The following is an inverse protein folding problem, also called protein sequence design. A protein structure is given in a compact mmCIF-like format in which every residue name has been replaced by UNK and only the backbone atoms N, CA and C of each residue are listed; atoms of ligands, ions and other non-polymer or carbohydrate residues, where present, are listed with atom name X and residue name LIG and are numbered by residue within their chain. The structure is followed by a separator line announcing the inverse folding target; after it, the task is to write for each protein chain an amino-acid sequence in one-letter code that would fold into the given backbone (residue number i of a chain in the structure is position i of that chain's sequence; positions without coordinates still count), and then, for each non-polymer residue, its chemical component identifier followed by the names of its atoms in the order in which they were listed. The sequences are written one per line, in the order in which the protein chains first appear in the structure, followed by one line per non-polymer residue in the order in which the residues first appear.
data_IF_684576878573
#
_entry.id   IF_684576878573
#
_cell.length_a   1.000
_cell.length_b   1.000
_cell.length_c   1.000
_cell.angle_alpha   90.00
_cell.angle_beta   90.00
_cell.angle_gamma   90.00
#
_symmetry.space_group_name_H-M   'P 1'
#
loop_
_entity.id
_entity.type
_entity.pdbx_description
1 polymer ?
#
# COMPACT_ATOMS: atom_id res chain seq x y z
N UNK A 1 -2.36 14.56 -30.06
CA UNK A 1 -2.96 13.68 -29.00
C UNK A 1 -2.79 12.05 -30.29
N UNK A 2 -2.16 11.63 -29.97
CA UNK A 2 -2.04 9.98 -31.01
C UNK A 2 -2.40 9.21 -29.77
N UNK A 3 -3.10 8.40 -29.14
CA UNK A 3 -2.95 7.32 -28.74
C UNK A 3 -2.47 6.33 -29.56
N UNK A 4 -1.50 5.51 -28.81
CA UNK A 4 -1.14 4.81 -30.09
C UNK A 4 -1.86 3.32 -30.12
N UNK A 5 -2.70 3.67 -31.40
CA UNK A 5 -3.41 2.33 -31.84
C UNK A 5 -3.80 1.35 -31.01
N UNK A 6 -2.54 0.42 -30.55
CA UNK A 6 -2.65 -1.05 -29.92
C UNK A 6 -2.69 -0.78 -28.12
N UNK A 7 -3.08 0.97 -28.01
CA UNK A 7 -3.32 0.86 -26.64
C UNK A 7 -4.94 1.48 -26.57
N UNK A 8 -5.62 1.76 -27.51
CA UNK A 8 -7.13 2.74 -27.91
C UNK A 8 -7.74 1.24 -27.93
N UNK A 9 -7.73 -0.17 -28.52
CA UNK A 9 -8.08 -1.06 -28.12
C UNK A 9 -8.91 -1.53 -26.91
N UNK A 10 -7.81 -1.96 -25.81
CA UNK A 10 -7.74 -2.14 -24.91
C UNK A 10 -8.74 -1.48 -24.05
N UNK A 11 -8.53 -0.01 -24.11
CA UNK A 11 -9.31 0.97 -23.20
C UNK A 11 -10.86 1.14 -24.00
N UNK A 12 -10.90 1.02 -25.43
CA UNK A 12 -12.51 1.10 -25.87
C UNK A 12 -13.17 -0.53 -25.51
N UNK A 13 -12.37 -1.20 -25.47
CA UNK A 13 -13.01 -2.80 -24.94
C UNK A 13 -13.64 -2.02 -23.48
N UNK A 14 -12.71 -2.22 -22.89
CA UNK A 14 -13.23 -1.82 -21.37
C UNK A 14 -14.60 -0.59 -20.93
N UNK A 15 -14.23 0.35 -21.95
CA UNK A 15 -15.12 1.20 -22.23
C UNK A 15 -16.52 1.02 -22.43
N UNK A 16 -16.87 -0.36 -23.46
CA UNK A 16 -17.85 -0.97 -23.79
C UNK A 16 -18.46 -2.16 -23.12
N UNK A 17 -17.03 -2.63 -22.15
CA UNK A 17 -17.90 -3.36 -21.39
C UNK A 17 -18.45 -2.91 -20.08
N UNK A 18 -18.28 -1.92 -19.73
CA UNK A 18 -18.68 -0.89 -18.21
C UNK A 18 -19.82 0.07 -19.06
N UNK A 19 -20.08 0.50 -20.23
CA UNK A 19 -21.33 0.85 -20.66
C UNK A 19 -22.45 0.12 -20.37
N UNK A 20 -22.11 -1.59 -20.94
CA UNK A 20 -23.15 -2.47 -21.20
C UNK A 20 -23.61 -3.43 -19.89
N UNK A 21 -22.29 -2.97 -18.78
CA UNK A 21 -22.93 -3.06 -17.71
C UNK A 21 -24.57 -3.23 -16.79
N UNK A 22 -24.55 -1.66 -16.33
CA UNK A 22 -25.65 -1.24 -16.31
C UNK A 22 -27.35 -2.19 -16.98
N UNK A 23 -27.67 -2.56 -18.58
CA UNK A 23 -28.53 -3.00 -19.26
C UNK A 23 -28.88 -4.28 -18.86
N UNK A 24 -28.13 -4.44 -17.50
CA UNK A 24 -28.17 -6.04 -16.70
C UNK A 24 -29.11 -5.36 -15.80
N UNK A 25 -29.41 -4.75 -15.72
CA UNK A 25 -30.45 -4.07 -14.88
C UNK A 25 -30.43 -4.08 -12.84
N UNK A 26 -29.23 -4.36 -12.95
CA UNK A 26 -28.86 -4.64 -11.36
C UNK A 26 -28.49 -4.02 -10.55
N UNK A 27 -28.88 -2.97 -9.66
CA UNK A 27 -28.91 -1.72 -9.05
C UNK A 27 -27.50 -2.24 -7.92
N UNK A 28 -27.52 -3.20 -7.49
CA UNK A 28 -25.86 -3.09 -7.02
C UNK A 28 -24.94 -3.47 -7.59
N UNK A 29 -24.90 -4.13 -8.83
CA UNK A 29 -23.86 -4.23 -9.67
C UNK A 29 -23.46 -2.49 -9.99
N UNK A 30 -24.32 -1.78 -10.45
CA UNK A 30 -24.36 -0.05 -10.49
C UNK A 30 -23.44 0.31 -9.45
N UNK A 31 -24.14 0.44 -7.78
CA UNK A 31 -23.20 0.46 -7.05
C UNK A 31 -21.53 0.05 -6.86
N UNK A 32 -21.65 -1.34 -6.68
CA UNK A 32 -20.53 -1.78 -6.64
C UNK A 32 -19.41 -1.41 -7.95
N UNK A 33 -19.62 -1.63 -8.87
CA UNK A 33 -18.77 -0.58 -10.36
C UNK A 33 -18.57 0.54 -10.21
N UNK A 34 -19.63 1.85 -9.77
CA UNK A 34 -19.59 2.66 -9.41
C UNK A 34 -18.22 3.13 -8.22
N UNK A 35 -18.36 2.27 -7.03
CA UNK A 35 -17.01 2.15 -6.20
C UNK A 35 -15.81 1.57 -6.57
N UNK A 36 -15.99 0.99 -7.84
CA UNK A 36 -14.08 0.47 -8.88
C UNK A 36 -14.02 1.88 -8.91
N UNK A 37 -14.78 2.21 -10.56
CA UNK A 37 -15.01 3.40 -11.23
C UNK A 37 -14.32 4.45 -9.94
N UNK A 38 -14.47 4.62 -8.55
CA UNK A 38 -14.26 5.96 -8.05
C UNK A 38 -12.12 5.67 -7.70
N UNK A 39 -12.30 4.02 -7.17
CA UNK A 39 -11.02 3.61 -6.90
C UNK A 39 -9.97 3.45 -8.46
N UNK A 40 -10.48 2.98 -9.22
CA UNK A 40 -9.77 3.29 -10.77
C UNK A 40 -9.34 4.94 -10.75
N UNK A 41 -10.28 6.22 -10.44
CA UNK A 41 -9.90 7.49 -10.98
C UNK A 41 -8.45 7.64 -9.62
N UNK A 42 -8.64 7.20 -8.16
CA UNK A 42 -7.74 6.91 -7.23
C UNK A 42 -6.41 6.50 -7.53
N UNK A 43 -6.05 5.48 -8.41
CA UNK A 43 -5.38 4.22 -8.78
C UNK A 43 -4.92 5.52 -9.96
N UNK A 44 -5.22 5.77 -10.95
CA UNK A 44 -5.01 7.07 -12.20
C UNK A 44 -4.04 8.16 -11.60
N UNK A 45 -4.42 8.40 -10.38
CA UNK A 45 -3.58 9.85 -9.56
C UNK A 45 -2.91 9.21 -8.89
N UNK A 46 -2.53 7.78 -8.70
CA UNK A 46 -1.30 7.14 -7.81
C UNK A 46 -0.56 6.67 -9.33
N UNK A 47 -1.40 6.51 -10.27
CA UNK A 47 -0.18 6.32 -11.72
C UNK A 47 0.51 7.27 -12.12
N UNK A 48 -0.15 8.43 -11.88
CA UNK A 48 0.67 9.59 -11.93
C UNK A 48 2.00 10.39 -11.40
N UNK A 49 1.56 9.89 -10.06
CA UNK A 49 2.05 10.16 -9.11
C UNK A 49 3.60 9.23 -8.93
N UNK A 50 3.47 7.62 -9.07
CA UNK A 50 4.54 6.89 -9.54
C UNK A 50 5.28 7.26 -10.74
N UNK A 51 4.53 7.55 -12.07
CA UNK A 51 4.88 7.70 -12.97
C UNK A 51 6.09 8.73 -12.85
N UNK A 52 5.62 10.05 -12.78
CA UNK A 52 6.49 11.08 -12.88
C UNK A 52 7.36 11.32 -11.33
N UNK A 53 7.41 11.35 -10.04
CA UNK A 53 7.65 11.39 -9.47
C UNK A 53 8.91 10.35 -8.72
N UNK A 54 8.49 8.95 -9.13
CA UNK A 54 9.24 7.79 -8.74
C UNK A 54 8.92 7.29 -7.51
N UNK A 55 8.17 7.66 -6.75
CA UNK A 55 8.02 7.62 -5.27
C UNK A 55 6.60 6.49 -4.78
N UNK A 56 6.72 5.23 -4.42
CA UNK A 56 5.47 4.31 -4.07
C UNK A 56 4.90 5.88 -2.72
N UNK A 57 3.28 5.92 -3.19
CA UNK A 57 2.80 6.96 -2.17
C UNK A 57 1.81 6.18 -1.75
N UNK A 58 0.85 5.69 -0.49
CA UNK A 58 -0.17 5.20 -0.04
C UNK A 58 -1.30 6.36 0.31
N UNK A 59 -0.76 7.64 1.03
CA UNK A 59 -1.84 8.53 0.75
C UNK A 59 -2.96 8.82 0.10
N UNK A 60 -2.95 8.62 -0.57
CA UNK A 60 -4.27 8.72 -1.65
C UNK A 60 -5.40 8.57 -1.14
N UNK A 61 -5.44 7.68 -0.45
CA UNK A 61 -6.88 7.75 0.11
C UNK A 61 -7.18 8.78 1.29
N UNK A 62 -6.43 9.32 1.69
CA UNK A 62 -6.19 10.35 3.24
C UNK A 62 -6.98 11.38 2.26
N UNK A 63 -6.04 11.54 1.34
CA UNK A 63 -6.42 13.01 -0.07
C UNK A 63 -7.92 12.81 -0.68
N UNK A 64 -8.03 11.72 -1.10
CA UNK A 64 -9.84 11.23 -1.18
C UNK A 64 -11.11 11.53 -0.62
N UNK A 65 -10.85 11.03 0.91
CA UNK A 65 -11.47 11.48 2.28
C UNK A 65 -11.31 12.58 2.48
N UNK A 66 -10.87 13.65 2.62
CA UNK A 66 -10.63 14.75 2.53
C UNK A 66 -11.46 15.70 1.65
N UNK A 67 -11.39 15.72 0.89
CA UNK A 67 -11.90 16.26 -0.33
C UNK A 67 -13.15 15.67 -0.32
N UNK A 68 -13.99 14.24 -0.43
CA UNK A 68 -15.25 13.90 0.22
C UNK A 68 -16.09 14.45 0.92
N UNK A 69 -15.00 14.69 2.23
CA UNK A 69 -15.74 15.05 3.12
C UNK A 69 -15.65 16.32 3.25
N UNK A 70 -15.17 17.77 3.01
CA UNK A 70 -14.23 19.02 2.59
C UNK A 70 -16.17 19.33 1.93
N UNK A 71 -16.16 18.36 0.60
CA UNK A 71 -17.36 19.13 -0.73
C UNK A 71 -18.84 18.35 0.22
N UNK A 72 -18.53 17.43 0.96
CA UNK A 72 -20.19 16.95 2.09
C UNK A 72 -20.45 18.25 2.58
N UNK A 73 -19.93 18.65 3.61
CA UNK A 73 -19.43 19.92 4.84
C UNK A 73 -19.89 20.78 3.36
N UNK A 74 -19.47 21.38 2.79
CA UNK A 74 -19.57 22.50 2.25
C UNK A 74 -20.95 22.46 1.29
N UNK A 75 -21.89 21.14 0.87
CA UNK A 75 -23.04 21.66 0.35
C UNK A 75 -24.16 21.08 1.49
N UNK A 76 -23.83 20.02 2.50
CA UNK A 76 -24.91 20.14 3.84
C UNK A 76 -25.17 21.46 4.93
N UNK A 77 -23.78 21.90 4.87
CA UNK A 77 -23.68 23.16 6.17
C UNK A 77 -23.95 24.50 5.30
N UNK A 78 -22.95 25.12 4.20
CA UNK A 78 -23.04 26.22 3.58
C UNK A 78 -24.12 26.17 2.30
N UNK A 79 -24.88 25.10 1.83
CA UNK A 79 -25.27 24.78 1.11
C UNK A 79 -25.22 25.53 -0.68
N UNK A 80 -23.77 25.39 -0.44
CA UNK A 80 -23.25 25.39 -2.04
C UNK A 80 -24.05 24.26 -2.89
N UNK A 81 -23.96 24.70 -4.84
CA UNK A 81 -24.30 23.72 -5.13
C UNK A 81 -23.11 22.37 -5.09
N UNK A 82 -23.62 21.43 -5.71
CA UNK A 82 -22.60 20.42 -5.58
C UNK A 82 -21.32 20.70 -6.47
N UNK A 83 -21.94 20.96 -7.51
CA UNK A 83 -20.47 21.26 -8.17
C UNK A 83 -19.47 22.42 -8.09
N UNK A 84 -19.60 23.39 -7.12
CA UNK A 84 -19.20 24.01 -6.56
C UNK A 84 -18.43 24.08 -5.15
N UNK A 85 -19.34 23.22 -4.49
CA UNK A 85 -18.84 22.88 -3.27
C UNK A 85 -17.80 21.48 -3.46
N UNK A 86 -17.57 20.99 -4.88
CA UNK A 86 -16.50 20.08 -5.41
C UNK A 86 -15.46 20.49 -5.69
N UNK A 87 -15.35 21.90 -6.33
CA UNK A 87 -14.08 22.72 -6.90
C UNK A 87 -13.79 22.79 -5.42
N UNK A 88 -14.28 23.69 -4.62
CA UNK A 88 -13.81 24.11 -3.48
C UNK A 88 -13.49 23.15 -2.79
N UNK A 89 -13.79 22.25 -2.58
CA UNK A 89 -13.55 20.98 -1.45
C UNK A 89 -11.96 20.56 -1.87
N UNK A 90 -12.01 20.22 -3.57
CA UNK A 90 -10.83 20.16 -3.73
C UNK A 90 -9.28 20.76 -4.01
N UNK A 91 -10.01 22.06 -3.70
CA UNK A 91 -9.44 23.36 -4.08
C UNK A 91 -8.63 23.05 -2.05
N UNK A 92 -9.39 23.07 -1.60
CA UNK A 92 -9.32 23.18 0.06
C UNK A 92 -8.12 22.06 0.21
N UNK A 93 -8.16 20.61 -0.03
CA UNK A 93 -7.50 19.22 -0.22
C UNK A 93 -6.73 19.80 -0.48
N UNK A 94 -6.01 20.16 -1.78
CA UNK A 94 -5.28 20.52 -2.65
C UNK A 94 -4.24 20.96 -1.93
N UNK A 95 -4.63 22.47 -1.16
CA UNK A 95 -3.80 23.34 -0.11
C UNK A 95 -3.29 22.35 0.38
N UNK A 96 -4.28 21.35 1.81
CA UNK A 96 -3.66 20.86 2.41
C UNK A 96 -2.57 19.92 2.38
N UNK A 97 -2.87 19.19 0.94
CA UNK A 97 -2.24 18.34 0.13
C UNK A 97 -0.46 18.91 -0.06
N UNK A 98 -0.57 20.42 -0.63
CA UNK A 98 0.57 21.16 -0.46
C UNK A 98 1.67 21.43 0.66
N UNK A 99 0.80 21.95 1.53
CA UNK A 99 1.07 22.10 2.77
C UNK A 99 2.21 20.73 3.49
N UNK A 100 0.95 19.50 3.59
CA UNK A 100 1.63 18.23 4.19
C UNK A 100 2.97 17.74 2.75
N UNK A 101 2.43 17.93 2.01
CA UNK A 101 3.26 17.47 0.97
C UNK A 101 4.70 17.50 0.70
N UNK A 102 4.93 19.03 1.65
CA UNK A 102 6.27 19.37 1.51
C UNK A 102 7.15 18.55 2.49
N UNK A 103 6.83 18.39 3.78
CA UNK A 103 7.31 17.69 4.56
C UNK A 103 7.92 16.20 4.30
N UNK A 104 6.31 15.61 3.76
CA UNK A 104 6.51 14.16 3.48
C UNK A 104 7.27 13.76 2.42
N UNK A 105 7.34 14.78 1.32
CA UNK A 105 8.20 14.39 0.33
C UNK A 105 9.49 14.39 0.13
N UNK A 106 9.99 15.23 1.16
CA UNK A 106 11.59 15.22 1.73
C UNK A 106 12.32 13.69 2.30
N UNK A 107 10.90 13.00 2.96
CA UNK A 107 11.48 11.66 2.91
C UNK A 107 12.02 10.78 2.19
N UNK A 108 12.66 9.36 1.97
CA UNK A 108 13.44 8.82 1.74
C UNK A 108 12.99 7.44 0.96
N UNK A 109 12.68 6.87 0.12
CA UNK A 109 12.48 5.32 0.36
C UNK A 109 11.54 4.85 1.09
N UNK A 110 11.72 3.47 1.94
CA UNK A 110 10.80 3.11 2.67
C UNK A 110 10.13 4.00 4.14
N UNK A 111 10.73 5.24 4.16
CA UNK A 111 10.26 6.27 5.27
C UNK A 111 9.30 6.85 4.79
N UNK A 112 8.41 7.67 3.33
CA UNK A 112 8.26 7.80 2.61
C UNK A 112 7.14 7.20 2.53
N UNK A 113 7.00 5.68 2.33
CA UNK A 113 5.97 4.90 2.11
C UNK A 113 5.21 4.96 3.43
N UNK A 114 5.58 4.71 4.81
CA UNK A 114 5.42 4.46 5.95
C UNK A 114 4.79 5.88 6.39
N UNK A 115 5.21 6.90 6.01
CA UNK A 115 4.71 8.20 6.36
C UNK A 115 3.53 8.64 5.66
N UNK A 116 3.03 8.04 4.38
CA UNK A 116 1.71 8.54 3.30
C UNK A 116 1.01 7.07 4.38
N UNK A 117 1.26 5.87 5.05
CA UNK A 117 0.50 4.75 5.33
C UNK A 117 0.15 5.60 6.84
N UNK A 118 0.56 6.04 7.48
CA UNK A 118 0.39 7.11 8.84
C UNK A 118 -0.71 7.92 8.63
N UNK A 119 -0.50 8.93 7.24
CA UNK A 119 -1.02 9.15 7.23
C UNK A 119 -2.28 9.38 6.56
N UNK A 120 -3.22 8.11 6.04
CA UNK A 120 -3.83 7.57 5.60
C UNK A 120 -4.82 7.08 6.99
N UNK A 121 -3.91 6.35 7.62
CA UNK A 121 -4.84 6.30 9.06
C UNK A 121 -5.35 7.07 9.81
N UNK A 122 -4.46 8.11 9.76
CA UNK A 122 -4.65 8.84 10.75
C UNK A 122 -6.27 9.63 10.42
N UNK A 123 -5.89 10.11 8.92
CA UNK A 123 -7.62 10.26 8.25
C UNK A 123 -8.66 9.69 8.67
N UNK A 124 -8.36 7.95 8.85
CA UNK A 124 -9.72 7.28 8.88
C UNK A 124 -9.90 7.29 10.79
N UNK A 125 -8.79 7.43 11.50
CA UNK A 125 -8.88 8.04 12.85
C UNK A 125 -9.58 9.46 12.65
N UNK A 126 -9.61 10.19 12.51
CA UNK A 126 -10.36 11.56 12.72
C UNK A 126 -11.30 11.24 11.72
N UNK A 127 -11.62 10.62 11.18
CA UNK A 127 -13.00 10.79 10.60
C UNK A 127 -14.07 9.83 11.27
N UNK A 128 -13.53 8.71 11.75
CA UNK A 128 -14.30 8.51 12.46
C UNK A 128 -14.82 8.94 13.95
N UNK A 129 -13.74 9.15 14.89
CA UNK A 129 -13.49 10.29 16.43
C UNK A 129 -14.19 11.19 16.72
N UNK A 130 -14.16 11.88 15.16
CA UNK A 130 -14.67 13.65 15.26
C UNK A 130 -16.22 13.38 14.57
N UNK A 131 -16.99 12.92 15.42
CA UNK A 131 -17.86 12.80 15.50
C UNK A 131 -19.12 14.09 14.74
N UNK A 132 -18.65 15.46 15.51
CA UNK A 132 -18.99 16.65 15.83
C UNK A 132 -18.93 17.40 14.17
N UNK A 133 -17.96 17.12 13.25
CA UNK A 133 -17.46 17.47 11.90
C UNK A 133 -18.09 16.62 10.87
N UNK A 134 -17.49 15.28 10.79
CA UNK A 134 -17.61 14.14 9.99
C UNK A 134 -18.98 13.33 10.37
N UNK A 135 -20.00 13.20 11.69
CA UNK A 135 -20.71 12.39 12.02
C UNK A 135 -20.15 11.05 11.99
N UNK A 136 -18.71 10.88 12.55
CA UNK A 136 -18.05 9.65 12.83
C UNK A 136 -18.70 8.67 11.36
N UNK A 137 -18.69 7.43 12.51
CA UNK A 137 -19.03 6.56 11.09
C UNK A 137 -20.49 6.28 10.54
N UNK A 138 -21.43 7.05 10.50
CA UNK A 138 -22.16 7.41 10.24
C UNK A 138 -22.59 8.47 8.72
N UNK A 139 -20.76 8.86 8.92
CA UNK A 139 -21.12 9.83 7.53
C UNK A 139 -22.13 11.09 8.18
N UNK A 140 -22.13 12.12 6.91
CA UNK A 140 -22.25 13.38 6.64
C UNK A 140 -24.25 12.62 5.69
N UNK A 141 -25.46 12.92 6.53
CA UNK A 141 -26.64 12.40 5.86
C UNK A 141 -26.88 13.77 5.27
N UNK A 142 -27.95 13.40 3.82
CA UNK A 142 -28.81 14.65 3.46
C UNK A 142 -27.96 15.36 2.08
N UNK A 143 -27.16 14.90 2.04
CA UNK A 143 -26.10 15.54 0.91
C UNK A 143 -26.92 15.37 -0.47
N UNK A 144 -27.16 16.37 -0.99
CA UNK A 144 -28.36 16.28 -2.49
C UNK A 144 -27.66 15.60 -3.57
N UNK A 145 -28.43 15.49 -4.73
CA UNK A 145 -28.13 14.23 -5.63
C UNK A 145 -26.95 15.53 -6.38
N UNK A 146 -26.30 15.24 -7.03
CA UNK A 146 -24.89 15.38 -7.81
C UNK A 146 -25.96 16.48 -9.07
N UNK A 147 -25.47 17.68 -9.11
CA UNK A 147 -26.53 18.48 -9.92
C UNK A 147 -25.39 19.11 -10.88
N UNK A 148 -25.08 18.91 -12.63
CA UNK A 148 -23.60 19.93 -13.06
C UNK A 148 -24.99 20.76 -14.54
N UNK A 149 -24.96 21.88 -13.95
CA UNK A 149 -25.55 22.91 -14.81
C UNK A 149 -27.05 22.88 -14.89
N UNK A 150 -27.56 22.39 -13.89
CA UNK A 150 -29.20 21.85 -14.27
C UNK A 150 -29.92 20.57 -14.75
N UNK A 151 -28.83 19.68 -14.72
CA UNK A 151 -29.02 18.27 -14.88
C UNK A 151 -28.49 17.61 -13.89
N UNK A 152 -29.73 16.62 -13.46
CA UNK A 152 -29.50 16.25 -12.10
C UNK A 152 -29.24 15.08 -12.20
N UNK A 153 -28.21 14.25 -11.65
CA UNK A 153 -27.90 13.10 -11.65
C UNK A 153 -28.47 12.04 -10.43
N UNK A 154 -29.87 12.42 -10.41
CA UNK A 154 -30.74 11.55 -9.61
C UNK A 154 -30.67 10.31 -9.51
N UNK A 155 -29.99 9.79 -10.68
CA UNK A 155 -30.25 8.10 -10.35
C UNK A 155 -28.80 7.35 -10.61
N UNK A 156 -28.53 6.34 -9.57
CA UNK A 156 -26.91 5.12 -9.63
C UNK A 156 -26.84 5.35 -11.16
N UNK A 157 -27.24 5.10 -11.52
CA UNK A 157 -27.20 4.55 -13.16
C UNK A 157 -26.29 5.72 -13.58
N UNK A 158 -26.97 6.99 -13.86
CA UNK A 158 -26.45 8.24 -14.17
C UNK A 158 -25.11 8.64 -13.75
N UNK A 159 -24.91 8.28 -12.39
CA UNK A 159 -23.92 8.73 -10.98
C UNK A 159 -22.53 7.60 -11.80
N UNK A 160 -23.28 6.39 -12.11
CA UNK A 160 -22.11 5.37 -12.63
C UNK A 160 -21.41 5.49 -13.97
N UNK A 161 -22.45 6.22 -14.85
CA UNK A 161 -21.84 6.77 -16.34
C UNK A 161 -20.91 8.21 -16.10
N UNK A 162 -21.05 8.93 -15.16
CA UNK A 162 -20.01 9.62 -15.02
C UNK A 162 -19.00 9.51 -14.25
N UNK A 163 -18.97 9.22 -13.24
CA UNK A 163 -17.69 8.28 -12.54
C UNK A 163 -16.99 7.47 -13.12
N UNK A 164 -17.36 6.82 -14.50
CA UNK A 164 -16.69 5.62 -15.59
C UNK A 164 -16.10 7.09 -16.21
N UNK A 165 -16.70 7.95 -16.95
CA UNK A 165 -16.44 8.76 -18.05
C UNK A 165 -15.23 9.54 -17.59
N UNK A 166 -14.80 9.90 -16.41
CA UNK A 166 -13.97 10.93 -15.42
C UNK A 166 -12.76 9.86 -15.51
N UNK A 167 -12.97 8.35 -15.28
CA UNK A 167 -12.15 7.30 -14.78
C UNK A 167 -11.47 7.14 -16.36
N UNK A 168 -12.49 6.88 -17.49
CA UNK A 168 -11.81 6.65 -18.59
C UNK A 168 -11.12 7.55 -18.96
N UNK A 169 -12.02 9.07 -19.12
CA UNK A 169 -11.06 10.52 -19.78
C UNK A 169 -9.72 10.24 -18.76
N UNK A 170 -9.00 10.06 -17.44
CA UNK A 170 -8.41 10.19 -17.07
C UNK A 170 -7.30 9.06 -17.47
N UNK A 171 -7.73 8.27 -17.58
CA UNK A 171 -6.85 7.31 -18.01
C UNK A 171 -6.13 7.49 -19.25
N UNK A 172 -7.31 7.67 -20.32
CA UNK A 172 -6.66 8.50 -22.04
C UNK A 172 -6.12 9.41 -21.96
N UNK A 173 -6.31 10.55 -21.21
CA UNK A 173 -5.28 11.62 -20.66
C UNK A 173 -3.81 10.74 -20.55
N UNK A 174 -3.18 10.41 -20.09
CA UNK A 174 -2.68 9.41 -19.19
C UNK A 174 -1.04 9.95 -20.02
N UNK A 175 -0.37 10.78 -19.41
CA UNK A 175 0.85 11.84 -20.17
C UNK A 175 1.95 10.37 -20.54
N UNK A 176 2.64 10.21 -21.10
CA UNK A 176 3.22 9.11 -21.17
C UNK A 176 4.89 9.60 -20.67
N UNK A 177 4.74 8.75 -19.19
CA UNK A 177 5.46 8.77 -18.43
C UNK A 177 7.25 8.40 -19.00
N UNK A 178 8.09 9.43 -18.74
CA UNK A 178 9.50 9.40 -19.38
C UNK A 178 10.05 8.37 -19.27
N UNK A 179 10.51 7.38 -19.92
CA UNK A 179 11.00 6.34 -19.48
C UNK A 179 11.98 6.18 -18.55
N UNK A 180 11.99 4.99 -17.80
CA UNK A 180 12.81 5.33 -16.28
C UNK A 180 14.20 5.30 -17.09
N UNK A 181 15.15 6.14 -17.27
CA UNK A 181 16.52 6.32 -17.24
C UNK A 181 17.28 4.92 -16.55
N UNK A 182 17.35 4.00 -17.52
CA UNK A 182 17.77 3.38 -16.55
C UNK A 182 19.37 3.54 -15.41
N UNK A 183 19.76 3.12 -14.68
CA UNK A 183 20.72 3.50 -13.92
C UNK A 183 22.02 3.42 -14.75
N UNK A 184 22.62 4.79 -14.83
CA UNK A 184 23.65 4.91 -16.27
C UNK A 184 24.73 3.89 -15.12
N UNK A 185 25.01 2.59 -15.13
CA UNK A 185 26.42 1.78 -14.76
C UNK A 185 27.15 2.57 -15.15
N UNK A 186 27.54 3.14 -13.96
CA UNK A 186 28.98 3.95 -13.52
C UNK A 186 30.17 3.90 -14.49
N UNK A 187 30.23 4.67 -15.36
CA UNK A 187 31.07 4.91 -16.36
C UNK A 187 32.21 3.92 -16.21
N UNK A 188 32.24 2.49 -16.65
CA UNK A 188 33.21 1.41 -17.09
C UNK A 188 33.27 2.34 -19.01
N UNK A 189 34.74 3.00 -19.42
CA UNK A 189 34.55 2.61 -20.76
C UNK A 189 34.73 1.05 -21.00
N UNK A 190 35.37 0.79 -21.86
CA UNK A 190 35.25 -0.14 -22.71
C UNK A 190 36.78 -1.08 -21.82
N UNK A 191 37.66 -0.78 -21.00
CA UNK A 191 38.05 -1.17 -20.31
C UNK A 191 37.53 -1.83 -18.45
N UNK A 192 36.46 -1.98 -18.54
CA UNK A 192 35.78 -1.96 -16.98
C UNK A 192 34.77 -3.26 -17.02
N UNK A 193 35.00 -4.05 -18.15
CA UNK A 193 34.49 -5.56 -18.03
C UNK A 193 34.76 -5.84 -16.61
N UNK A 194 33.55 -5.95 -15.88
CA UNK A 194 33.48 -6.65 -14.31
C UNK A 194 34.57 -8.26 -14.40
N UNK A 195 35.86 -7.58 -13.41
CA UNK A 195 36.62 -8.57 -12.99
C UNK A 195 35.29 -9.55 -12.80
N UNK A 196 35.56 -11.04 -13.46
CA UNK A 196 34.68 -12.00 -12.77
C UNK A 196 34.88 -12.20 -11.72
N UNK A 197 33.67 -12.41 -10.09
CA UNK A 197 34.41 -12.54 -8.74
C UNK A 197 34.79 -13.38 -8.48
N UNK A 198 36.22 -13.72 -8.04
CA UNK A 198 36.86 -14.46 -7.38
C UNK A 198 35.81 -15.86 -6.86
N UNK A 199 35.57 -16.60 -7.42
CA UNK A 199 34.83 -17.80 -7.05
C UNK A 199 35.72 -18.25 -5.55
N UNK A 200 34.86 -17.56 -5.07
CA UNK A 200 35.43 -19.03 -3.72
C UNK A 200 35.84 -20.43 -3.76
N UNK A 201 36.32 -21.05 -3.92
CA UNK A 201 37.25 -22.34 -3.87
C UNK A 201 37.49 -23.02 -5.22
N UNK A 202 37.92 -22.00 -6.29
CA UNK A 202 38.60 -22.58 -7.46
C UNK A 202 40.12 -22.49 -7.66
N UNK A 203 40.68 -21.78 -6.63
CA UNK A 203 42.51 -21.58 -6.56
C UNK A 203 42.60 -22.88 -5.65
N UNK A 204 42.41 -23.28 -4.74
CA UNK A 204 43.34 -24.62 -4.11
C UNK A 204 43.53 -25.72 -4.63
N UNK A 205 42.74 -26.21 -5.82
CA UNK A 205 42.60 -27.51 -6.02
C UNK A 205 43.64 -27.61 -7.40
N UNK A 206 44.81 -26.31 -7.97
CA UNK A 206 45.79 -26.23 -8.77
C UNK A 206 47.54 -26.31 -8.37
N UNK A 207 47.48 -26.34 -7.06
CA UNK A 207 48.53 -26.01 -6.32
C UNK A 207 49.38 -27.21 -5.85
N UNK A 208 48.24 -28.96 -5.64
CA UNK A 208 48.99 -29.91 -4.57
C UNK A 208 49.17 -31.07 -5.46
N UNK A 209 49.44 -30.97 -6.84
CA UNK A 209 50.33 -31.54 -7.69
C UNK A 209 51.80 -31.34 -8.03
N UNK A 210 52.25 -31.33 -6.91
CA UNK A 210 53.98 -31.62 -7.19
C UNK A 210 55.06 -31.11 -6.25
N UNK A 211 55.80 -31.72 -5.72
CA UNK A 211 56.48 -31.84 -4.48
C UNK A 211 56.06 -31.55 -3.07
N UNK A 212 56.32 -32.26 -2.72
CA UNK A 212 57.69 -32.73 -1.81
C UNK A 212 57.90 -32.28 -0.99
N UNK A 213 57.80 -32.60 0.69
CA UNK A 213 58.17 -32.92 1.95
C UNK A 213 58.59 -31.25 2.40
N UNK A 214 58.17 -30.38 2.30
CA UNK A 214 58.27 -28.83 2.51
C UNK A 214 57.42 -27.82 3.37
N UNK A 215 56.00 -28.59 3.29
CA UNK A 215 55.20 -27.55 4.36
C UNK A 215 54.60 -27.94 5.32
N UNK A 216 55.44 -29.05 5.98
CA UNK A 216 55.20 -29.23 7.31
C UNK A 216 56.03 -28.17 8.40
N UNK A 217 56.95 -27.32 7.94
CA UNK A 217 57.66 -26.84 8.70
C UNK A 217 56.62 -25.07 9.02
N UNK A 218 55.68 -24.66 8.69
CA UNK A 218 54.92 -23.25 8.35
C UNK A 218 53.91 -23.42 9.54
N UNK A 219 53.35 -24.73 10.23
CA UNK A 219 52.18 -25.06 10.66
C UNK A 219 52.41 -24.02 12.31
N UNK A 220 53.67 -23.76 12.73
CA UNK A 220 53.06 -23.22 14.30
C UNK A 220 52.53 -21.52 14.04
N UNK A 221 53.24 -20.80 12.97
CA UNK A 221 52.98 -19.33 12.91
C UNK A 221 51.59 -19.05 12.28
N UNK A 222 50.51 -19.99 11.45
CA UNK A 222 49.51 -19.70 11.33
C UNK A 222 48.34 -19.64 12.16
N UNK A 223 48.64 -20.68 13.37
CA UNK A 223 47.68 -21.03 14.01
C UNK A 223 47.61 -19.53 15.28
N UNK A 224 49.07 -18.97 15.33
CA UNK A 224 48.57 -17.42 15.90
C UNK A 224 47.63 -16.46 15.46
N UNK A 225 47.86 -16.31 14.61
CA UNK A 225 47.36 -15.37 13.31
C UNK A 225 45.56 -15.62 12.75
N UNK A 226 45.53 -16.91 13.88
CA UNK A 226 43.64 -16.56 13.78
C UNK A 226 42.79 -16.88 12.21
N UNK A 227 43.51 -16.65 11.31
CA UNK A 227 42.96 -16.96 9.91
C UNK A 227 42.32 -17.80 9.54
N UNK A 228 42.29 -19.09 10.49
CA UNK A 228 41.43 -20.36 10.07
C UNK A 228 40.38 -21.02 11.34
N UNK A 229 39.59 -19.42 11.37
CA UNK A 229 38.14 -19.78 11.34
C UNK A 229 37.56 -20.85 11.00
N UNK A 230 37.26 -22.18 11.11
CA UNK A 230 36.53 -23.35 9.98
C UNK A 230 35.23 -22.40 9.61
N UNK A 231 35.12 -22.18 7.91
CA UNK A 231 33.86 -21.93 7.18
C UNK A 231 32.57 -22.76 7.83
N UNK A 232 31.51 -22.30 8.48
CA UNK A 232 30.39 -23.11 9.14
C UNK A 232 29.62 -24.14 7.97
N UNK A 233 29.83 -25.24 7.94
CA UNK A 233 28.86 -26.19 7.32
C UNK A 233 27.94 -25.62 6.94
N UNK A 234 26.99 -25.74 5.66
CA UNK A 234 25.75 -25.02 5.70
C UNK A 234 25.05 -25.99 5.52
N UNK A 235 24.94 -27.47 6.19
CA UNK A 235 23.96 -28.59 6.85
C UNK A 235 22.63 -28.19 6.98
N UNK A 236 21.69 -27.90 6.64
CA UNK A 236 20.33 -28.77 6.82
C UNK A 236 20.23 -29.38 7.52
N UNK A 237 20.91 -30.30 8.19
CA UNK A 237 20.05 -31.36 8.76
C UNK A 237 18.70 -30.68 10.19
N UNK A 238 17.62 -31.69 9.11
CA UNK A 238 16.42 -32.11 9.62
C UNK A 238 16.59 -33.08 10.33
N UNK A 239 16.74 -32.64 11.94
CA UNK A 239 15.76 -33.86 12.69
C UNK A 239 15.27 -33.61 14.02
N UNK A 240 13.99 -34.02 14.17
CA UNK A 240 13.79 -33.29 15.48
C UNK A 240 13.95 -34.43 16.60
N UNK A 241 13.64 -34.10 18.00
CA UNK A 241 13.26 -34.62 19.05
C UNK A 241 14.70 -34.75 19.97
N UNK A 242 14.27 -34.32 21.30
CA UNK A 242 14.99 -34.49 22.20
C UNK A 242 15.89 -33.89 22.98
N UNK A 243 15.46 -32.65 23.53
CA UNK A 243 16.16 -32.13 25.29
C UNK A 243 14.51 -31.71 26.08
N UNK A 244 13.69 -32.81 26.89
CA UNK A 244 13.54 -32.51 28.36
C UNK A 244 14.55 -32.70 28.77
N UNK A 245 14.80 -31.78 29.95
CA UNK A 245 15.01 -31.84 31.21
C UNK A 245 15.53 -30.40 31.96
N UNK A 246 15.75 -29.73 32.75
CA UNK A 246 14.89 -30.21 34.38
C UNK A 246 14.53 -28.81 35.31
N UNK A 247 13.66 -28.01 35.64
CA UNK A 247 13.65 -27.49 36.83
C UNK A 247 13.10 -28.31 37.75
N UNK A 248 13.73 -28.54 39.08
CA UNK A 248 12.89 -29.29 39.84
C UNK A 248 11.45 -28.82 40.61
N UNK A 249 10.73 -30.23 40.64
CA UNK A 249 9.54 -29.87 41.37
C UNK A 249 10.34 -29.73 43.13
N UNK A 250 9.48 -28.81 44.13
CA UNK A 250 9.23 -29.09 45.17
C UNK A 250 8.20 -28.30 45.64
N UNK A 251 6.49 -28.58 45.46
CA UNK A 251 5.95 -29.08 46.65
C UNK A 251 5.55 -28.93 48.02
N UNK A 252 4.86 -28.01 48.03
CA UNK A 252 4.09 -27.94 48.85
C UNK A 252 2.25 -27.83 48.40
N UNK A 253 1.44 -28.95 49.42
CA UNK A 253 0.03 -29.35 48.90
C UNK A 253 -0.38 -29.38 50.91
N UNK A 254 -1.06 -27.90 50.74
CA UNK A 254 -2.59 -27.58 51.33
C UNK A 254 -3.64 -26.45 50.79
N UNK A 255 -4.54 -27.05 49.75
CA UNK A 255 -6.05 -27.09 50.67
C UNK A 255 -6.42 -26.50 50.23
N UNK A 256 -7.48 -26.96 49.56
CA UNK A 256 -8.94 -25.64 49.15
C UNK A 256 -9.99 -25.37 48.40
N UNK A 257 -10.82 -26.82 47.94
CA UNK A 257 -11.46 -26.68 47.38
C UNK A 257 -12.99 -25.79 47.50
N UNK A 258 -13.42 -24.95 46.71
CA UNK A 258 -14.74 -24.39 46.93
C UNK A 258 -15.04 -23.63 45.57
N UNK A 259 -16.53 -24.24 44.92
CA UNK A 259 -17.48 -24.11 44.05
C UNK A 259 -17.53 -22.33 44.14
N UNK A 260 -17.80 -21.68 42.77
CA UNK A 260 -18.41 -20.63 42.19
C UNK A 260 -18.31 -21.05 41.02
N UNK A 261 -19.62 -21.12 40.56
CA UNK A 261 -20.46 -20.98 40.73
C UNK A 261 -21.24 -19.95 39.43
N UNK A 262 -21.90 -20.52 38.58
CA UNK A 262 -22.56 -19.68 37.57
C UNK A 262 -23.63 -19.01 37.79
N UNK A 263 -23.43 -17.60 37.62
CA UNK A 263 -24.40 -17.05 37.90
C UNK A 263 -25.90 -16.78 37.02
N UNK A 264 -27.09 -17.72 37.70
CA UNK A 264 -28.32 -17.41 36.98
C UNK A 264 -28.93 -15.92 37.20
N UNK A 265 -29.94 -15.85 35.95
CA UNK A 265 -30.34 -14.34 35.77
C UNK A 265 -31.83 -14.35 36.78
N UNK A 266 -32.04 -13.07 37.55
CA UNK A 266 -33.07 -13.02 38.22
C UNK A 266 -34.25 -12.89 37.40
N UNK A 267 -35.52 -13.44 37.79
CA UNK A 267 -37.12 -12.64 37.13
C UNK A 267 -37.37 -11.72 38.00
N UNK A 268 -37.79 -10.49 36.91
CA UNK A 268 -38.37 -9.56 37.73
C UNK A 268 -39.90 -9.63 37.89
N UNK A 269 -40.53 -9.76 39.32
CA UNK A 269 -41.50 -9.99 39.30
C UNK A 269 -42.66 -8.94 39.36
N UNK A 270 -43.88 -8.90 39.00
CA UNK A 270 -44.71 -7.85 38.38
C UNK A 270 -44.81 -7.09 39.78
N UNK A 271 -45.08 -5.73 39.34
CA UNK A 271 -46.51 -4.60 40.11
C UNK A 271 -46.73 -3.72 39.04
#
# INVERSE_FOLDING_TARGET
MRAGRGTALPLAALAVGVAALPLLGSVFADTVMALAGLFAIVAVGLNLLFGYAGKISFGHNAFMAMGAYASGILTTGAGLPPLGALVAGAAGTGLVAFLLGAPILRLRGHYLAMATLALGEITIIVSTRWTEVTGGLTGIPGVPDFQVLGVAFDTKTKLYYLIWAVALGGLGLRPRAPRPRRPRGGGGGPGGAGRPLPRPGLRAERGVRGGGRGALRALPELRERNLLRPAGDGRIDGDARGRRDRHPLGADRRGGAAHVGLAEPRPLRRL
#
